data_IF_845865254588
#
_entry.id   IF_845865254588
#
_cell.length_a   1.000
_cell.length_b   1.000
_cell.length_c   1.000
_cell.angle_alpha   90.00
_cell.angle_beta   90.00
_cell.angle_gamma   90.00
#
_symmetry.space_group_name_H-M   'P 1'
#
loop_
_entity.id
_entity.type
_entity.pdbx_description
1 polymer ?
#
# COMPACT_ATOMS: atom_id res chain seq x y z
N UNK A 1 -13.53 16.40 -5.30
CA UNK A 1 -13.99 16.15 -4.37
C UNK A 1 -12.54 14.94 -3.94
N UNK A 2 -12.46 13.54 -4.45
CA UNK A 2 -11.47 12.75 -3.49
C UNK A 2 -10.35 12.94 -3.80
N UNK A 3 -10.00 13.91 -5.30
CA UNK A 3 -8.32 13.82 -5.71
C UNK A 3 -7.76 15.04 -5.12
N UNK A 4 -8.62 16.10 -4.91
CA UNK A 4 -8.11 17.39 -4.09
C UNK A 4 -7.96 16.91 -2.82
N UNK A 5 -8.75 15.98 -2.06
CA UNK A 5 -8.13 15.68 -0.44
C UNK A 5 -7.24 14.65 -0.60
N UNK A 6 -7.19 13.90 -1.66
CA UNK A 6 -5.32 13.20 -1.64
C UNK A 6 -4.17 13.94 -2.02
N UNK A 7 -4.44 15.19 -2.68
CA UNK A 7 -3.04 16.42 -3.17
C UNK A 7 -3.05 16.56 -2.26
N UNK A 8 -4.10 17.44 -0.80
CA UNK A 8 -3.52 18.03 0.16
C UNK A 8 -2.82 17.30 1.18
N UNK A 9 -3.52 15.83 1.08
CA UNK A 9 -2.43 14.83 1.95
C UNK A 9 -1.07 14.83 1.86
N UNK A 10 -1.16 14.49 0.72
CA UNK A 10 0.20 14.44 -0.18
C UNK A 10 1.22 15.33 0.15
N UNK A 11 0.85 16.83 0.34
CA UNK A 11 1.60 17.89 0.92
C UNK A 11 2.02 17.94 2.25
N UNK A 12 0.77 17.27 3.06
CA UNK A 12 1.13 17.10 4.61
C UNK A 12 1.89 15.97 5.05
N UNK A 13 2.36 15.29 3.98
CA UNK A 13 3.26 14.08 4.09
C UNK A 13 4.48 14.37 3.95
N UNK A 14 4.67 15.11 2.97
CA UNK A 14 5.77 15.66 2.27
C UNK A 14 6.81 16.11 3.11
N UNK A 15 6.19 16.96 4.09
CA UNK A 15 6.90 17.67 5.24
C UNK A 15 7.38 16.94 6.81
N UNK A 16 6.95 15.31 6.58
CA UNK A 16 7.38 14.81 7.39
C UNK A 16 8.22 13.76 7.17
N UNK A 17 9.27 14.58 7.18
CA UNK A 17 10.77 13.69 6.45
C UNK A 17 11.20 12.50 7.18
N UNK A 18 10.86 12.76 8.49
CA UNK A 18 10.81 10.82 9.64
C UNK A 18 9.87 9.89 9.70
N UNK A 19 8.87 10.27 9.18
CA UNK A 19 7.41 9.36 9.59
C UNK A 19 6.95 8.70 8.20
N UNK A 20 7.32 7.69 8.56
CA UNK A 20 6.75 6.16 7.18
C UNK A 20 5.97 6.07 7.52
N UNK A 21 4.81 6.03 6.76
CA UNK A 21 3.44 5.70 6.55
C UNK A 21 3.29 4.99 5.42
N UNK A 22 2.71 3.47 6.02
CA UNK A 22 2.71 2.30 5.02
C UNK A 22 0.93 2.14 4.96
N UNK A 23 0.67 1.83 3.73
CA UNK A 23 -0.50 1.62 2.86
C UNK A 23 0.04 -0.36 2.72
N UNK A 24 -0.80 -1.58 3.23
CA UNK A 24 -1.01 -2.61 2.98
C UNK A 24 -2.26 -3.01 2.97
N UNK A 25 -2.20 -3.93 2.09
CA UNK A 25 -3.94 -5.24 2.16
C UNK A 25 -3.60 -5.66 3.62
N UNK A 26 -4.46 -5.78 4.44
CA UNK A 26 -4.80 -6.21 5.82
C UNK A 26 -5.04 -7.73 5.04
N UNK A 27 -3.55 -8.59 5.24
CA UNK A 27 -3.72 -10.12 4.79
C UNK A 27 -4.33 -11.15 6.25
N UNK A 28 -4.51 -12.42 5.93
CA UNK A 28 -4.91 -13.19 6.89
C UNK A 28 -4.29 -12.95 8.46
N UNK A 29 -5.58 -12.72 9.18
CA UNK A 29 -5.53 -12.28 10.61
C UNK A 29 -4.63 -12.22 11.32
N UNK A 30 -3.85 -13.36 11.33
CA UNK A 30 -2.46 -14.02 12.04
C UNK A 30 -0.72 -13.50 11.52
N UNK A 31 -1.56 -13.05 10.00
CA UNK A 31 -0.11 -12.72 9.38
C UNK A 31 -0.11 -10.83 9.64
N UNK A 32 -1.33 -10.50 9.91
CA UNK A 32 -1.34 -9.16 10.37
C UNK A 32 -0.98 -8.61 11.69
N UNK A 33 -1.53 -9.45 12.59
CA UNK A 33 -1.24 -9.26 13.92
C UNK A 33 0.75 -9.15 14.30
N UNK A 34 1.23 -10.48 13.44
CA UNK A 34 2.80 -9.80 13.23
C UNK A 34 3.46 -8.76 13.14
N UNK A 35 2.95 -8.85 11.42
CA UNK A 35 3.39 -7.73 11.09
C UNK A 35 3.17 -6.46 11.54
N UNK A 36 1.95 -6.03 12.40
CA UNK A 36 1.42 -5.14 12.92
C UNK A 36 2.57 -4.45 14.15
N UNK A 37 2.81 -5.59 15.00
CA UNK A 37 4.01 -5.55 15.85
C UNK A 37 5.41 -5.31 15.39
N UNK A 38 5.34 -6.26 14.24
CA UNK A 38 6.65 -5.43 13.44
C UNK A 38 6.87 -3.83 13.47
N UNK A 39 5.71 -3.58 12.81
CA UNK A 39 5.80 -2.07 12.42
C UNK A 39 5.49 -0.82 13.44
N UNK A 40 4.91 -1.07 14.26
CA UNK A 40 5.32 -0.79 16.16
C UNK A 40 6.58 -0.55 16.36
N UNK A 41 7.67 -1.62 16.20
CA UNK A 41 8.88 -1.60 16.75
C UNK A 41 9.48 -0.31 15.86
N UNK A 42 9.33 -0.05 14.59
CA UNK A 42 10.00 0.48 13.46
C UNK A 42 9.43 1.92 13.82
N UNK A 43 8.42 2.42 14.31
CA UNK A 43 7.11 3.48 14.42
C UNK A 43 6.89 3.75 13.73
N UNK A 44 6.39 3.15 12.58
CA UNK A 44 5.64 3.26 11.23
C UNK A 44 4.22 3.21 11.44
N UNK A 45 3.95 4.19 11.03
CA UNK A 45 2.23 4.48 11.12
C UNK A 45 1.61 3.48 9.79
N UNK A 46 0.66 3.17 10.65
CA UNK A 46 -0.10 1.92 9.33
C UNK A 46 -1.62 2.91 9.24
N UNK A 47 -1.41 3.17 7.68
CA UNK A 47 -3.01 3.81 7.28
C UNK A 47 -4.32 2.80 7.00
N UNK A 48 -5.34 3.44 8.01
CA UNK A 48 -6.44 2.34 8.18
C UNK A 48 -6.77 1.77 6.41
N UNK A 49 -6.74 0.48 6.63
CA UNK A 49 -7.12 -0.21 5.02
C UNK A 49 -8.51 -1.02 4.72
N UNK A 50 -9.39 -1.07 4.38
CA UNK A 50 -10.90 -1.90 4.56
C UNK A 50 -9.84 -3.33 4.32
N UNK A 51 -11.06 -4.42 5.22
CA UNK A 51 -10.43 -5.62 4.64
C UNK A 51 -11.27 -5.99 3.54
N UNK A 52 -10.63 -6.62 2.44
CA UNK A 52 -10.63 -6.60 1.23
C UNK A 52 -11.40 -5.92 0.03
N UNK A 53 -10.49 -4.45 0.20
CA UNK A 53 -10.45 -3.76 -0.35
C UNK A 53 -9.44 -3.03 -1.68
N UNK A 54 -9.87 -4.64 -2.34
CA UNK A 54 -8.50 -4.75 -3.72
C UNK A 54 -8.29 -3.28 -4.63
N UNK A 55 -9.48 -2.73 -4.22
CA UNK A 55 -9.20 -1.27 -5.46
C UNK A 55 -8.31 -0.45 -4.91
N UNK A 56 -7.79 -0.29 -3.42
CA UNK A 56 -7.58 0.95 -2.89
C UNK A 56 -5.88 0.67 -2.44
N UNK A 57 -5.23 0.14 -2.79
CA UNK A 57 -4.13 -0.02 -2.87
C UNK A 57 -3.41 0.39 -3.97
N UNK A 58 -2.92 1.54 -4.40
CA UNK A 58 -1.90 2.06 -5.38
C UNK A 58 -1.04 1.18 -6.35
N UNK A 59 -0.58 -0.17 -5.54
CA UNK A 59 0.14 -1.23 -5.85
C UNK A 59 -0.75 -1.98 -6.97
N UNK A 60 -1.73 -2.35 -6.39
CA UNK A 60 -3.09 -3.50 -7.20
C UNK A 60 -3.79 -2.70 -8.20
N UNK A 61 -4.07 -1.22 -8.17
CA UNK A 61 -4.57 -0.40 -9.21
C UNK A 61 -3.62 -0.42 -10.57
N UNK A 62 -2.38 0.24 -10.23
CA UNK A 62 -1.61 1.07 -11.07
C UNK A 62 -0.16 -0.17 -11.50
N UNK A 63 0.58 -0.42 -10.40
CA UNK A 63 1.24 -1.12 -10.79
C UNK A 63 1.40 -2.99 -11.23
N UNK A 64 0.73 -3.45 -11.00
CA UNK A 64 -0.22 -4.88 -10.77
C UNK A 64 -0.42 -4.92 -12.16
N UNK A 65 -1.43 -3.57 -12.06
CA UNK A 65 -2.52 -4.06 -14.01
C UNK A 65 -1.31 -3.86 -15.01
N UNK A 66 -0.54 -2.53 -14.41
CA UNK A 66 1.09 -2.42 -15.43
C UNK A 66 2.14 -3.14 -15.78
N UNK A 67 2.11 -4.22 -14.76
CA UNK A 67 3.12 -5.38 -15.11
C UNK A 67 2.38 -6.57 -15.31
N UNK A 68 0.84 -6.32 -15.36
CA UNK A 68 0.23 -7.66 -16.05
C UNK A 68 0.27 -7.63 -17.26
N UNK A 69 -0.19 -6.12 -17.87
CA UNK A 69 0.18 -5.77 -19.30
C UNK A 69 1.41 -6.19 -19.69
N UNK A 70 2.51 -5.67 -18.92
CA UNK A 70 4.04 -5.47 -19.75
C UNK A 70 4.61 -7.14 -20.02
N UNK A 71 4.05 -8.10 -18.77
CA UNK A 71 4.09 -9.70 -18.71
C UNK A 71 3.16 -10.22 -19.53
N UNK A 72 2.17 -9.69 -20.04
CA UNK A 72 1.44 -10.48 -21.16
C UNK A 72 2.02 -11.35 -21.96
N UNK A 73 1.88 -12.07 -22.42
CA UNK A 73 2.63 -13.24 -23.45
C UNK A 73 3.88 -13.77 -22.80
N UNK A 74 4.88 -13.02 -22.04
CA UNK A 74 6.18 -13.86 -21.67
C UNK A 74 6.17 -15.23 -21.14
N UNK A 75 6.48 -16.23 -21.17
CA UNK A 75 6.65 -17.32 -20.71
C UNK A 75 8.06 -17.58 -19.97
N UNK A 76 8.24 -17.53 -18.80
CA UNK A 76 9.26 -17.54 -18.17
C UNK A 76 9.68 -19.22 -18.39
N UNK A 77 11.03 -19.60 -18.65
CA UNK A 77 11.15 -21.17 -18.27
C UNK A 77 11.97 -21.00 -17.02
N UNK A 78 12.11 -21.89 -16.48
CA UNK A 78 12.81 -22.59 -15.04
C UNK A 78 13.68 -23.31 -15.63
#
# INVERSE_FOLDING_TARGET
>A
HLIQALREKRAEYEQRHDKVILLHNNGQPDVSKVVKNYLETLKWDILPHPLYSLDIAPSDYWLFRRMQHDLAGHRFIS
#
